data_IF_150043458557
#
_entry.id   IF_150043458557
#
_cell.length_a   1.000
_cell.length_b   1.000
_cell.length_c   1.000
_cell.angle_alpha   90.00
_cell.angle_beta   90.00
_cell.angle_gamma   90.00
#
_symmetry.space_group_name_H-M   'P 1'
#
loop_
_entity.id
_entity.type
_entity.pdbx_description
1 polymer ?
#
# COMPACT_ATOMS: atom_id res chain seq x y z
N UNK A 1 13.82 -4.61 -1.01
CA UNK A 1 13.50 -3.78 -1.81
C UNK A 1 14.23 -3.07 -2.95
N UNK A 2 13.78 -2.64 -4.08
CA UNK A 2 14.42 -1.57 -5.28
C UNK A 2 15.47 -1.18 -4.79
N UNK A 3 16.73 -1.34 -5.16
CA UNK A 3 17.60 -0.14 -5.04
C UNK A 3 16.99 1.25 -5.12
N UNK A 4 17.48 2.33 -4.60
CA UNK A 4 16.83 4.03 -4.25
C UNK A 4 15.20 3.84 -4.66
N UNK A 5 14.55 3.00 -4.09
CA UNK A 5 12.74 3.08 -4.95
C UNK A 5 12.87 2.81 -6.34
N UNK A 6 13.50 2.71 -6.83
CA UNK A 6 13.78 2.69 -8.46
C UNK A 6 13.17 1.31 -8.91
N UNK A 7 12.26 0.49 -8.80
CA UNK A 7 11.62 -0.08 -9.90
C UNK A 7 10.14 -0.98 -9.38
N UNK A 8 9.75 -1.88 -9.88
CA UNK A 8 8.60 -2.54 -9.46
C UNK A 8 8.16 -3.97 -9.50
N UNK A 9 9.53 -4.28 -9.33
CA UNK A 9 9.59 -6.15 -9.06
C UNK A 9 10.10 -6.37 -8.06
N UNK A 10 11.21 -5.45 -7.49
CA UNK A 10 12.49 -5.90 -6.61
C UNK A 10 13.82 -6.81 -7.43
N UNK A 11 13.58 -6.60 -8.66
CA UNK A 11 14.94 -7.64 -9.31
C UNK A 11 16.09 -6.12 -9.37
N UNK A 12 15.91 -4.92 -9.06
CA UNK A 12 17.05 -4.06 -9.04
C UNK A 12 17.40 -4.30 -7.80
N UNK A 13 17.89 -4.56 -7.75
CA UNK A 13 19.06 -5.16 -6.23
C UNK A 13 20.20 -5.79 -6.57
N UNK A 14 21.21 -4.72 -5.36
CA UNK A 14 22.57 -5.13 -5.69
C UNK A 14 22.88 -6.45 -4.89
N UNK A 15 22.34 -7.21 -3.95
CA UNK A 15 22.12 -8.19 -3.12
C UNK A 15 21.51 -9.11 -3.82
N UNK A 16 20.24 -10.00 -4.10
CA UNK A 16 19.38 -10.78 -4.76
C UNK A 16 18.01 -9.80 -4.99
N UNK A 17 17.57 -11.24 -6.25
CA UNK A 17 15.76 -10.93 -6.55
C UNK A 17 15.14 -11.30 -5.47
N UNK A 18 14.29 -10.91 -4.49
CA UNK A 18 13.29 -11.33 -3.66
C UNK A 18 12.27 -11.93 -4.90
N UNK A 19 11.91 -13.10 -3.87
CA UNK A 19 10.98 -14.01 -4.54
C UNK A 19 9.24 -13.85 -4.17
N UNK A 20 8.43 -13.69 -5.12
CA UNK A 20 6.64 -13.80 -4.25
C UNK A 20 6.73 -15.03 -3.52
N UNK A 21 6.78 -15.01 -2.40
CA UNK A 21 6.26 -15.98 -1.00
C UNK A 21 5.38 -17.48 -1.49
N UNK A 22 4.40 -17.01 -2.55
CA UNK A 22 3.22 -18.10 -2.70
C UNK A 22 3.61 -18.55 -4.24
N UNK A 23 4.80 -18.10 -5.00
CA UNK A 23 5.24 -18.83 -6.28
C UNK A 23 6.50 -18.12 -6.41
N UNK A 24 7.83 -19.41 -5.94
CA UNK A 24 9.78 -18.70 -6.06
C UNK A 24 9.67 -18.49 -7.52
N UNK A 25 8.76 -18.48 -8.71
CA UNK A 25 9.13 -18.37 -10.16
C UNK A 25 8.59 -16.97 -10.29
N UNK A 26 7.73 -16.44 -9.72
CA UNK A 26 7.23 -14.74 -9.61
C UNK A 26 7.85 -13.75 -8.80
N UNK A 27 8.22 -12.84 -9.22
CA UNK A 27 8.42 -11.16 -8.45
C UNK A 27 7.53 -11.09 -6.94
N UNK A 28 7.63 -10.56 -6.39
CA UNK A 28 6.84 -9.39 -4.86
C UNK A 28 6.16 -8.78 -5.74
N UNK A 29 6.69 -7.96 -6.85
CA UNK A 29 6.31 -6.30 -7.28
C UNK A 29 7.16 -5.62 -6.39
N UNK A 30 7.08 -4.36 -6.71
CA UNK A 30 7.92 -3.25 -6.07
C UNK A 30 7.91 -1.59 -5.92
N UNK A 31 8.42 -1.14 -5.16
CA UNK A 31 9.82 -1.31 -5.14
C UNK A 31 10.44 -1.88 -3.83
N UNK A 32 8.65 -1.88 -2.68
CA UNK A 32 8.93 -2.62 -1.34
C UNK A 32 8.69 -3.99 -1.28
N UNK A 33 9.04 -4.38 -2.57
CA UNK A 33 8.43 -6.35 -2.61
C UNK A 33 9.38 -7.04 -1.59
N UNK A 34 10.65 -6.68 -1.35
CA UNK A 34 11.22 -7.48 0.24
C UNK A 34 10.25 -7.47 1.30
N UNK A 35 9.31 -5.96 1.38
CA UNK A 35 8.82 -5.75 2.89
C UNK A 35 7.63 -6.35 2.66
N UNK A 36 6.85 -6.57 1.60
CA UNK A 36 5.70 -7.06 1.20
C UNK A 36 5.81 -8.64 1.57
N UNK A 37 7.04 -9.64 0.64
CA UNK A 37 7.46 -10.90 0.64
C UNK A 37 7.58 -11.26 2.14
N UNK A 38 8.26 -10.59 3.39
CA UNK A 38 8.40 -10.97 4.27
C UNK A 38 7.45 -10.80 5.40
N UNK A 39 6.14 -9.98 5.20
CA UNK A 39 4.82 -10.22 6.17
C UNK A 39 4.43 -11.78 5.38
N UNK A 40 4.13 -11.49 4.42
CA UNK A 40 3.21 -12.70 3.40
C UNK A 40 3.80 -14.06 3.69
N UNK A 41 5.06 -14.05 4.27
CA UNK A 41 5.84 -15.40 4.51
C UNK A 41 6.21 -15.19 5.76
N UNK A 42 4.89 -14.57 6.36
CA UNK A 42 4.78 -14.58 8.33
C UNK A 42 6.84 -14.66 9.13
N UNK A 43 7.88 -13.69 8.23
CA UNK A 43 9.13 -13.40 8.54
C UNK A 43 9.37 -12.26 10.14
N UNK A 44 8.09 -11.14 9.72
CA UNK A 44 7.95 -10.19 10.99
C UNK A 44 6.30 -10.33 10.66
N UNK A 45 5.68 -9.79 11.84
CA UNK A 45 3.99 -9.05 12.31
C UNK A 45 3.70 -8.06 11.29
N UNK A 46 4.41 -6.79 11.04
CA UNK A 46 4.44 -5.86 9.84
C UNK A 46 5.86 -5.46 9.73
N UNK A 47 5.83 -4.57 8.33
CA UNK A 47 6.90 -3.97 7.86
C UNK A 47 6.73 -2.60 7.19
N UNK A 48 7.42 -1.88 7.09
CA UNK A 48 7.56 -0.63 6.38
C UNK A 48 8.05 -0.25 4.89
N UNK A 49 7.30 0.26 4.33
CA UNK A 49 7.32 0.63 3.02
C UNK A 49 7.61 1.84 2.36
N UNK A 50 7.73 2.08 1.21
CA UNK A 50 8.01 3.63 0.60
C UNK A 50 7.32 3.75 -0.71
N UNK A 51 6.55 5.04 -0.85
CA UNK A 51 5.62 4.68 -2.12
C UNK A 51 5.69 5.88 -2.82
N UNK A 52 6.16 6.03 -3.87
CA UNK A 52 6.33 6.94 -5.03
C UNK A 52 4.75 7.27 -5.86
N UNK A 53 4.34 5.93 -6.25
CA UNK A 53 3.91 5.47 -7.48
C UNK A 53 3.33 4.07 -7.20
N UNK A 54 3.03 3.82 -6.40
CA UNK A 54 2.48 1.56 -6.14
C UNK A 54 3.37 0.87 -4.97
N UNK A 55 4.72 1.87 -4.76
CA UNK A 55 5.80 0.86 -4.64
C UNK A 55 5.31 0.05 -2.76
N UNK A 56 3.99 0.31 -2.22
CA UNK A 56 3.37 -0.47 -1.27
C UNK A 56 2.27 -1.04 -1.90
N UNK A 57 1.68 -0.37 -2.55
CA UNK A 57 0.26 -1.09 -2.36
C UNK A 57 0.53 -2.35 -3.68
N UNK A 58 1.30 -1.72 -4.73
CA UNK A 58 1.86 -2.66 -5.94
C UNK A 58 2.15 -4.47 -5.13
N UNK A 59 3.36 -4.27 -4.80
CA UNK A 59 3.52 -5.78 -3.68
C UNK A 59 3.21 -5.98 -2.95
N UNK A 60 2.06 -5.20 -1.87
CA UNK A 60 1.07 -5.88 -0.75
C UNK A 60 0.46 -6.77 -1.84
N UNK A 61 -0.29 -6.08 -2.88
CA UNK A 61 -1.33 -7.18 -3.63
C UNK A 61 -0.91 -8.32 -4.57
N UNK A 62 0.43 -8.06 -4.93
CA UNK A 62 0.52 -9.07 -5.21
C UNK A 62 1.30 -10.46 -4.27
N UNK A 63 1.54 -9.76 -3.03
CA UNK A 63 1.79 -10.90 -1.90
C UNK A 63 0.67 -11.08 -1.29
N UNK A 64 -0.28 -10.62 -1.39
CA UNK A 64 -1.57 -11.08 -0.41
C UNK A 64 -1.93 -10.55 0.50
N UNK A 65 -1.06 -9.84 0.80
CA UNK A 65 -1.32 -8.66 2.27
C UNK A 65 -1.70 -7.12 1.81
N UNK A 66 -2.12 -6.29 2.92
CA UNK A 66 -2.54 -5.40 3.20
C UNK A 66 -1.16 -4.18 2.90
N UNK A 67 -1.54 -3.16 1.94
CA UNK A 67 -0.31 -2.43 2.08
C UNK A 67 -1.10 -0.73 2.15
N UNK A 68 -0.53 -0.07 2.34
CA UNK A 68 -1.17 1.20 3.25
C UNK A 68 -0.27 2.54 2.70
N UNK A 69 -0.91 3.12 1.66
CA UNK A 69 0.13 4.16 1.53
C UNK A 69 -0.86 5.81 2.09
N UNK A 70 -0.42 5.98 3.10
CA UNK A 70 -0.99 7.38 3.59
C UNK A 70 -0.81 8.73 3.13
N UNK A 71 -1.55 10.08 3.53
CA UNK A 71 -1.75 11.00 2.52
C UNK A 71 -0.31 11.65 2.62
N UNK A 72 0.67 12.20 1.75
CA UNK A 72 1.80 12.74 1.66
C UNK A 72 1.76 13.97 3.49
N UNK A 73 3.01 13.62 3.97
CA UNK A 73 3.49 14.18 4.92
C UNK A 73 2.86 14.08 6.29
N UNK A 74 1.91 12.79 6.16
CA UNK A 74 1.44 11.87 7.09
C UNK A 74 2.67 11.44 8.15
N UNK A 75 3.25 10.41 7.46
CA UNK A 75 4.52 10.04 7.77
C UNK A 75 5.82 10.70 7.81
N UNK A 76 7.17 10.82 8.27
CA UNK A 76 8.07 11.81 8.42
C UNK A 76 8.80 10.38 7.25
N UNK A 77 9.46 11.72 7.10
CA UNK A 77 10.56 10.94 5.36
C UNK A 77 11.91 11.24 6.37
N UNK A 78 12.25 11.23 7.43
CA UNK A 78 13.84 11.91 7.43
C UNK A 78 14.23 10.76 7.76
N UNK A 79 15.72 10.09 6.81
CA UNK A 79 16.07 9.15 6.96
C UNK A 79 15.77 8.08 5.99
N UNK A 80 14.93 8.88 4.68
CA UNK A 80 14.50 7.88 3.79
C UNK A 80 15.41 8.72 2.48
N UNK A 81 16.40 8.04 1.57
CA UNK A 81 16.49 9.10 0.31
C UNK A 81 15.33 9.00 -0.73
N UNK A 82 15.52 9.97 -1.21
CA UNK A 82 13.98 10.58 -1.76
C UNK A 82 14.24 10.36 -3.11
N UNK A 83 13.52 9.32 -3.83
CA UNK A 83 13.30 8.75 -5.11
C UNK A 83 12.33 10.21 -5.70
N UNK A 84 11.53 10.40 -5.21
CA UNK A 84 10.42 11.48 -6.00
C UNK A 84 9.89 12.65 -4.29
N UNK A 85 10.91 13.49 -3.70
CA UNK A 85 10.60 14.13 -3.28
C UNK A 85 8.88 14.91 -2.31
N UNK A 86 8.06 15.53 -3.72
CA UNK A 86 7.16 15.40 -3.44
C UNK A 86 6.14 14.02 -3.07
N UNK A 87 6.18 13.25 -3.88
CA UNK A 87 5.12 12.44 -3.78
C UNK A 87 5.82 10.76 -2.75
N UNK A 88 7.03 10.48 -2.03
CA UNK A 88 7.38 9.62 -1.68
C UNK A 88 6.50 10.06 0.06
N UNK A 89 6.15 8.22 0.19
CA UNK A 89 5.06 8.63 1.67
C UNK A 89 5.81 6.98 1.79
N UNK A 90 6.22 7.51 3.02
CA UNK A 90 6.37 6.20 4.09
C UNK A 90 5.52 5.74 4.53
N UNK A 91 4.85 4.20 4.20
CA UNK A 91 3.52 3.60 5.26
C UNK A 91 4.06 2.08 5.56
N UNK A 92 3.03 1.24 6.19
CA UNK A 92 2.61 0.34 6.59
C UNK A 92 2.50 -0.79 5.89
N UNK A 93 2.75 -1.96 5.63
CA UNK A 93 2.33 -3.36 5.03
C UNK A 93 2.00 -4.12 6.21
N UNK A 94 1.07 -4.87 6.08
CA UNK A 94 0.13 -5.85 7.29
C UNK A 94 -0.23 -6.99 6.90
N UNK A 95 -0.65 -7.83 7.49
CA UNK A 95 -1.85 -8.99 7.74
C UNK A 95 -3.17 -8.33 7.17
N UNK A 96 -3.45 -7.23 8.15
CA UNK A 96 -4.97 -6.51 7.97
C UNK A 96 -5.12 -5.68 8.17
N UNK A 97 -6.11 -4.87 7.85
CA UNK A 97 -6.66 -3.33 7.98
C UNK A 97 -6.25 -3.01 9.06
N UNK A 98 -6.70 -3.58 9.97
CA UNK A 98 -6.65 -3.16 11.67
C UNK A 98 -5.28 -2.60 12.24
N UNK A 99 -4.20 -4.01 11.53
CA UNK A 99 -2.97 -3.68 11.76
C UNK A 99 -2.46 -2.93 10.94
N UNK A 100 -2.69 -2.44 10.16
CA UNK A 100 -2.30 -1.06 9.19
C UNK A 100 -2.96 -0.22 9.94
N UNK A 101 -3.75 0.06 10.80
CA UNK A 101 -4.36 1.30 11.27
C UNK A 101 -3.67 1.56 12.49
N UNK A 102 -3.31 0.19 13.42
CA UNK A 102 -2.40 0.60 14.47
C UNK A 102 -1.24 1.02 14.08
N UNK A 103 -0.35 0.27 13.30
CA UNK A 103 1.01 0.28 12.90
C UNK A 103 0.70 2.21 12.19
N UNK A 104 -0.04 3.06 11.58
CA UNK A 104 -0.46 4.50 11.12
C UNK A 104 -0.40 5.30 12.22
N UNK A 105 -0.95 4.61 13.22
CA UNK A 105 -1.40 5.57 14.65
C UNK A 105 -0.25 6.17 15.32
N UNK A 106 0.84 4.70 15.70
CA UNK A 106 2.43 4.96 15.89
C UNK A 106 2.98 5.68 14.98
N UNK A 107 3.12 5.53 13.53
CA UNK A 107 4.55 6.44 12.91
C UNK A 107 3.66 7.49 12.16
N UNK A 108 2.67 7.69 12.89
CA UNK A 108 2.33 9.12 11.46
C UNK A 108 2.41 10.05 12.84
N UNK A 109 2.64 11.46 12.18
CA UNK A 109 2.80 12.71 13.22
C UNK A 109 3.93 13.64 12.96
N UNK A 110 3.32 14.84 13.28
CA UNK A 110 4.91 15.41 13.15
C UNK A 110 6.12 15.32 13.49
N UNK A 111 7.39 15.49 12.76
CA UNK A 111 8.73 15.07 12.94
C UNK A 111 9.46 16.36 12.63
N UNK A 112 10.06 17.32 13.44
CA UNK A 112 10.82 18.40 13.78
C UNK A 112 12.26 17.97 12.96
N UNK A 113 12.49 17.44 11.72
CA UNK A 113 13.54 16.85 11.26
C UNK A 113 13.13 16.72 10.07
N UNK A 114 11.78 16.45 9.91
CA UNK A 114 10.93 16.28 8.24
C UNK A 114 9.96 17.94 8.19
N UNK A 115 10.33 18.94 7.61
CA UNK A 115 9.59 19.91 7.39
C UNK A 115 8.42 19.64 6.61
N UNK A 116 8.35 19.09 5.93
CA UNK A 116 6.94 18.38 5.17
C UNK A 116 5.82 17.72 6.10
N UNK A 117 6.27 17.08 7.35
CA UNK A 117 5.58 16.54 8.31
C UNK A 117 4.85 17.50 8.73
N UNK A 118 3.13 16.74 8.61
CA UNK A 118 1.87 17.55 8.86
C UNK A 118 1.84 17.79 10.61
N UNK A 119 1.76 18.48 11.09
CA UNK A 119 1.28 18.77 12.78
C UNK A 119 0.22 18.41 12.97
N UNK A 120 -1.31 18.63 12.50
CA UNK A 120 -2.22 18.60 12.61
C UNK A 120 -3.28 17.32 12.77
N UNK A 121 -2.66 16.15 12.96
CA UNK A 121 -2.77 14.80 13.09
C UNK A 121 -2.87 14.10 14.58
N UNK A 122 -4.22 14.38 14.84
CA UNK A 122 -4.84 13.55 16.28
C UNK A 122 -6.23 12.67 15.55
N UNK A 123 -5.30 11.90 14.53
CA UNK A 123 -6.81 10.92 14.24
C UNK A 123 -6.44 9.64 14.81
N UNK A 124 -7.98 9.11 15.14
CA UNK A 124 -7.71 7.76 15.46
C UNK A 124 -7.84 6.80 14.09
N UNK A 125 -7.24 6.32 13.31
CA UNK A 125 -7.26 5.63 12.01
C UNK A 125 -8.06 4.47 12.23
N UNK A 126 -8.27 3.77 13.33
CA UNK A 126 -8.74 2.46 13.60
C UNK A 126 -10.47 2.30 12.58
N UNK A 127 -10.48 0.94 12.22
CA UNK A 127 -11.82 0.81 11.06
C UNK A 127 -12.82 1.13 11.94
N UNK A 128 -13.92 1.49 11.38
CA UNK A 128 -15.24 0.93 12.49
C UNK A 128 -15.66 -0.18 11.82
N UNK A 129 -16.37 -1.16 12.76
CA UNK A 129 -16.97 -2.09 12.56
C UNK A 129 -18.30 -2.31 11.66
N UNK A 130 -18.98 -1.40 11.91
CA UNK A 130 -20.17 -1.12 10.85
C UNK A 130 -20.15 0.30 10.16
N UNK A 131 -20.31 -0.10 8.84
CA UNK A 131 -20.05 0.80 7.98
C UNK A 131 -21.55 1.09 7.34
N UNK A 132 -21.85 2.08 6.89
CA UNK A 132 -23.10 2.12 5.31
C UNK A 132 -22.29 2.92 4.57
N UNK A 133 -22.35 2.76 3.45
CA UNK A 133 -21.93 3.74 2.27
C UNK A 133 -22.52 4.43 1.51
N UNK A 134 -24.20 4.74 2.31
CA UNK A 134 -25.21 5.44 1.93
C UNK A 134 -24.99 6.50 1.84
N UNK A 135 -24.89 7.45 0.20
CA UNK A 135 -24.63 8.86 0.04
C UNK A 135 -22.13 9.30 -0.36
N UNK A 136 -22.02 7.63 -0.38
CA UNK A 136 -20.36 8.10 -0.51
C UNK A 136 -20.59 7.34 -2.39
N UNK A 137 -19.82 8.03 -3.00
CA UNK A 137 -19.74 8.25 -4.32
C UNK A 137 -18.50 7.75 -4.58
N UNK A 138 -18.47 6.65 -5.65
CA UNK A 138 -17.18 6.08 -5.74
C UNK A 138 -16.88 6.19 -7.34
N UNK A 139 -15.92 6.57 -7.76
CA UNK A 139 -15.44 6.59 -9.32
C UNK A 139 -14.61 5.59 -10.00
N UNK A 140 -14.95 5.17 -10.79
CA UNK A 140 -14.79 4.01 -11.80
C UNK A 140 -14.05 4.43 -12.98
N UNK A 141 -12.98 4.75 -13.09
CA UNK A 141 -12.50 5.02 -14.37
C UNK A 141 -12.40 3.88 -15.50
N UNK A 142 -12.88 4.65 -16.45
CA UNK A 142 -13.20 3.64 -17.93
C UNK A 142 -12.20 3.42 -18.29
N UNK A 143 -11.21 4.04 -18.38
CA UNK A 143 -9.83 3.99 -19.12
C UNK A 143 -8.78 2.90 -18.38
N UNK A 144 -8.91 2.79 -17.21
CA UNK A 144 -8.24 1.22 -16.28
C UNK A 144 -9.42 0.38 -16.50
N UNK A 145 -10.49 -0.32 -17.20
CA UNK A 145 -11.23 -1.31 -17.38
C UNK A 145 -11.19 -1.50 -19.02
N UNK A 146 -10.73 -0.08 -20.03
CA UNK A 146 -10.48 -0.61 -21.04
C UNK A 146 -9.71 -1.55 -21.82
N UNK A 147 -8.26 -1.53 -20.69
CA UNK A 147 -7.42 -2.29 -20.99
C UNK A 147 -7.45 -3.93 -20.85
N UNK A 148 -6.38 -4.36 -21.28
CA UNK A 148 -6.57 -5.89 -21.56
C UNK A 148 -6.13 -6.73 -19.89
N UNK A 149 -6.78 -5.93 -18.80
CA UNK A 149 -7.18 -7.06 -18.10
C UNK A 149 -7.42 -8.81 -17.64
N UNK A 150 -6.53 -9.59 -17.04
CA UNK A 150 -6.81 -10.93 -17.20
C UNK A 150 -7.75 -10.99 -16.57
N UNK A 151 -8.87 -12.30 -16.49
CA UNK A 151 -10.10 -12.39 -16.34
C UNK A 151 -10.40 -12.60 -14.97
N UNK A 152 -9.14 -13.01 -13.87
CA UNK A 152 -9.29 -13.34 -12.78
C UNK A 152 -9.26 -11.93 -12.25
N UNK A 153 -8.24 -10.91 -12.60
CA UNK A 153 -8.27 -9.58 -12.30
C UNK A 153 -9.87 -8.47 -12.41
N UNK A 154 -10.22 -9.19 -13.06
CA UNK A 154 -11.70 -7.99 -13.76
C UNK A 154 -12.70 -8.91 -12.58
N UNK A 155 -12.73 -9.68 -12.06
CA UNK A 155 -13.59 -10.73 -11.94
C UNK A 155 -13.37 -10.45 -10.43
N UNK A 156 -12.58 -10.35 -9.94
CA UNK A 156 -12.25 -9.47 -8.45
C UNK A 156 -11.99 -8.14 -8.18
N UNK A 157 -12.22 -7.59 -9.18
CA UNK A 157 -12.35 -6.41 -9.12
C UNK A 157 -13.85 -5.66 -9.63
N UNK A 158 -14.56 -6.51 -10.36
CA UNK A 158 -16.23 -6.24 -10.16
C UNK A 158 -16.98 -6.92 -9.23
N UNK A 159 -16.21 -8.00 -8.07
CA UNK A 159 -16.73 -8.60 -7.21
C UNK A 159 -16.65 -7.78 -6.26
N UNK A 160 -15.28 -6.81 -5.74
CA UNK A 160 -15.48 -5.87 -5.12
C UNK A 160 -16.46 -4.67 -4.82
N UNK A 161 -17.09 -4.14 -6.57
CA UNK A 161 -17.54 -3.17 -7.05
C UNK A 161 -19.25 -3.23 -6.49
N UNK A 162 -19.49 -4.75 -6.78
CA UNK A 162 -20.92 -5.08 -6.63
C UNK A 162 -20.89 -5.29 -4.58
N UNK A 163 -20.53 -5.73 -3.74
CA UNK A 163 -20.22 -5.36 -2.81
C UNK A 163 -20.52 -3.56 -2.39
N UNK A 164 -19.08 -3.13 -2.70
CA UNK A 164 -19.37 -1.86 -2.27
C UNK A 164 -20.83 -1.31 -2.59
N UNK A 165 -21.38 -1.56 -3.91
CA UNK A 165 -23.47 -1.06 -4.46
C UNK A 165 -24.18 -1.62 -2.99
N UNK A 166 -24.01 -3.25 -2.77
CA UNK A 166 -24.52 -3.42 -1.47
C UNK A 166 -24.38 -2.71 -0.34
N UNK A 167 -23.32 -2.49 -0.38
CA UNK A 167 -23.26 -1.20 1.18
C UNK A 167 -23.88 -0.08 0.69
N UNK A 168 -24.15 0.27 -0.12
CA UNK A 168 -25.21 1.59 -0.39
C UNK A 168 -23.69 2.64 -1.04
N UNK A 169 -22.90 2.05 -1.90
CA UNK A 169 -22.30 3.19 -2.39
C UNK A 169 -22.78 3.57 -3.98
N UNK A 170 -22.99 4.78 -4.29
CA UNK A 170 -23.19 4.84 -5.68
C UNK A 170 -21.82 5.19 -6.69
N UNK A 171 -21.72 4.43 -7.62
CA UNK A 171 -20.57 3.80 -8.34
C UNK A 171 -20.77 4.26 -10.11
#
# INVERSE_FOLDING_TARGET
MDAFAHGSSTENSDFFTTKNPWDLSRVPGGSSGGSAAAVAANMCIFSIGSETGGSIRGPASWCGVTGLKPSYGRVSRYGVIAMASSTDCPGPITKTVEDSAYVLNIIAGKDPKDATSNPEINFDFMPEEHFDLKGVRIGKPSSYFNINLETDVRTKIEDVIEKLRKFGADI
#
